data_IF_662632811736
#
_entry.id   IF_662632811736
#
_cell.length_a   1.000
_cell.length_b   1.000
_cell.length_c   1.000
_cell.angle_alpha   90.00
_cell.angle_beta   90.00
_cell.angle_gamma   90.00
#
_symmetry.space_group_name_H-M   'P 1'
#
loop_
_entity.id
_entity.type
_entity.pdbx_description
1 polymer ?
#
# COMPACT_ATOMS: atom_id res chain seq x y z
N UNK A 1 -16.42 16.70 1.12
CA UNK A 1 -15.05 17.83 1.04
C UNK A 1 -14.13 16.84 0.17
N UNK A 2 -13.07 17.45 -0.65
CA UNK A 2 -11.88 16.96 -1.29
C UNK A 2 -11.29 16.18 -0.14
N UNK A 3 -10.16 15.13 -0.82
CA UNK A 3 -9.35 14.05 0.24
C UNK A 3 -8.09 14.51 -0.63
N UNK A 4 -7.45 15.46 0.14
CA UNK A 4 -6.05 15.81 -0.01
C UNK A 4 -5.50 14.90 -0.01
N UNK A 5 -4.18 14.56 -1.10
CA UNK A 5 -3.33 13.52 -1.05
C UNK A 5 -1.51 13.73 -1.28
N UNK A 6 -0.97 12.71 -1.06
CA UNK A 6 0.25 12.94 -1.19
C UNK A 6 1.05 11.56 -2.30
N UNK A 7 1.87 11.95 -3.10
CA UNK A 7 2.39 11.18 -4.02
C UNK A 7 3.43 10.92 -3.83
N UNK A 8 4.77 10.51 -3.41
CA UNK A 8 5.81 10.01 -3.18
C UNK A 8 6.38 9.53 -4.06
N UNK A 9 7.70 10.53 -4.14
CA UNK A 9 8.79 10.34 -5.48
C UNK A 9 9.88 11.01 -4.80
N UNK A 10 10.96 9.62 -5.68
CA UNK A 10 12.46 10.51 -5.04
C UNK A 10 12.90 11.68 -5.88
N UNK A 11 13.74 12.50 -5.41
CA UNK A 11 14.19 13.53 -6.28
C UNK A 11 14.76 13.48 -7.30
N UNK A 12 15.66 12.42 -7.49
CA UNK A 12 16.36 11.83 -8.62
C UNK A 12 15.14 11.25 -9.96
N UNK A 13 14.03 11.26 -9.40
CA UNK A 13 13.31 9.99 -10.19
C UNK A 13 12.23 11.22 -11.14
N UNK A 14 12.78 11.90 -11.89
CA UNK A 14 11.90 12.77 -12.62
C UNK A 14 11.24 12.77 -13.34
N UNK A 15 10.94 11.06 -14.25
CA UNK A 15 10.63 11.09 -15.50
C UNK A 15 9.18 10.28 -14.98
N UNK A 16 9.28 9.59 -13.40
CA UNK A 16 8.18 9.10 -12.78
C UNK A 16 7.42 10.40 -11.98
N UNK A 17 7.99 11.14 -11.91
CA UNK A 17 7.99 12.85 -11.10
C UNK A 17 6.70 13.46 -12.67
N UNK A 18 7.29 13.51 -13.17
CA UNK A 18 6.45 14.01 -14.83
C UNK A 18 5.42 13.55 -15.45
N UNK A 19 5.26 12.16 -15.28
CA UNK A 19 4.13 10.95 -15.15
C UNK A 19 3.05 11.17 -14.36
N UNK A 20 3.48 11.42 -12.59
CA UNK A 20 2.40 11.87 -11.54
C UNK A 20 1.92 12.98 -11.77
N UNK A 21 2.50 14.33 -12.73
CA UNK A 21 2.26 15.56 -12.54
C UNK A 21 0.57 15.40 -14.12
N UNK A 22 1.06 14.86 -15.26
CA UNK A 22 0.62 14.16 -16.11
C UNK A 22 -0.79 13.80 -15.64
N UNK A 23 -0.94 12.55 -14.67
CA UNK A 23 -1.99 12.51 -14.33
C UNK A 23 -2.74 13.20 -12.86
N UNK A 24 -2.29 13.79 -12.12
CA UNK A 24 -2.80 14.95 -11.37
C UNK A 24 -2.93 15.86 -12.10
N UNK A 25 -2.79 16.57 -13.33
CA UNK A 25 -3.54 17.46 -14.09
C UNK A 25 -4.79 16.50 -15.37
N UNK A 26 -4.16 15.73 -15.66
CA UNK A 26 -5.40 15.08 -16.51
C UNK A 26 -6.74 15.08 -15.91
N UNK A 27 -6.35 14.83 -14.52
CA UNK A 27 -7.62 14.37 -13.65
C UNK A 27 -8.24 15.39 -12.49
N UNK A 28 -7.43 16.31 -12.91
CA UNK A 28 -7.49 17.14 -11.67
C UNK A 28 -7.54 16.96 -10.34
N UNK A 29 -6.59 15.99 -9.76
CA UNK A 29 -6.29 15.72 -8.74
C UNK A 29 -6.08 16.37 -7.52
N UNK A 30 -6.38 16.59 -6.38
CA UNK A 30 -5.80 16.96 -5.14
C UNK A 30 -4.62 17.01 -4.77
N UNK A 31 -3.60 16.44 -5.55
CA UNK A 31 -2.15 15.84 -5.38
C UNK A 31 -0.85 17.09 -4.83
N UNK A 32 -0.52 16.08 -3.85
CA UNK A 32 1.12 17.38 -4.02
C UNK A 32 1.67 16.30 -4.00
N UNK A 33 2.92 16.67 -4.26
CA UNK A 33 4.38 15.89 -4.75
C UNK A 33 5.01 15.87 -2.90
N UNK A 34 5.45 15.03 -2.86
CA UNK A 34 6.08 14.45 -1.35
C UNK A 34 7.66 13.75 -1.45
N UNK A 35 8.55 15.02 -1.34
CA UNK A 35 9.71 14.25 -1.35
C UNK A 35 9.98 12.62 -0.99
N UNK A 36 10.15 11.46 -1.42
CA UNK A 36 10.54 10.59 -1.40
C UNK A 36 12.36 10.40 0.33
N UNK A 37 12.37 9.82 0.87
CA UNK A 37 13.47 9.27 1.72
C UNK A 37 14.45 8.49 0.28
N UNK A 38 15.17 8.91 0.16
CA UNK A 38 16.78 8.14 -0.56
C UNK A 38 16.81 7.13 0.13
N UNK A 39 16.52 5.95 0.36
CA UNK A 39 16.90 4.55 0.86
C UNK A 39 18.50 4.07 0.74
N UNK A 40 19.23 4.97 -0.63
CA UNK A 40 20.48 4.73 -0.98
C UNK A 40 21.51 5.37 -0.17
N UNK A 41 21.03 6.69 0.27
CA UNK A 41 22.13 7.62 1.63
C UNK A 41 21.75 6.75 3.05
N UNK A 42 21.26 5.76 3.18
CA UNK A 42 20.91 5.62 4.29
C UNK A 42 22.04 4.64 4.67
N UNK A 43 22.81 4.87 5.69
CA UNK A 43 23.95 4.01 6.42
C UNK A 43 23.36 2.46 6.73
N UNK A 44 23.84 1.71 7.16
CA UNK A 44 23.95 0.39 8.21
C UNK A 44 23.28 0.47 9.54
N UNK A 45 23.36 1.74 10.21
CA UNK A 45 23.54 2.46 11.19
C UNK A 45 22.40 2.71 11.53
N UNK A 46 22.15 3.59 10.89
CA UNK A 46 20.43 4.35 10.66
C UNK A 46 19.69 3.05 10.32
N UNK A 47 20.22 2.18 9.02
CA UNK A 47 19.12 1.40 9.00
C UNK A 47 18.75 0.47 10.52
N UNK A 48 19.56 0.01 11.23
CA UNK A 48 19.46 -0.76 12.32
C UNK A 48 18.71 -0.41 13.40
N UNK A 49 19.12 0.78 13.74
CA UNK A 49 18.59 2.19 14.73
C UNK A 49 16.56 2.19 14.30
N UNK A 50 16.03 1.95 13.66
CA UNK A 50 14.92 2.41 12.58
C UNK A 50 14.44 0.46 12.59
N UNK A 51 14.76 -0.59 12.17
CA UNK A 51 14.52 -1.58 11.30
C UNK A 51 14.52 -2.66 12.18
N UNK A 52 14.07 -3.12 12.64
CA UNK A 52 14.16 -4.35 13.91
C UNK A 52 13.42 -5.40 13.32
N UNK A 53 13.67 -6.25 12.79
CA UNK A 53 13.43 -7.32 11.65
C UNK A 53 12.51 -8.64 12.41
N UNK A 54 11.40 -8.99 12.03
CA UNK A 54 10.12 -9.64 12.55
C UNK A 54 10.65 -11.01 12.27
N UNK A 55 10.64 -12.15 13.21
CA UNK A 55 11.74 -13.23 13.17
C UNK A 55 10.61 -14.08 11.95
N UNK A 56 11.91 -14.56 10.95
CA UNK A 56 11.55 -15.37 9.90
C UNK A 56 11.67 -14.36 8.94
N UNK A 57 11.97 -12.77 8.77
CA UNK A 57 11.73 -11.98 7.80
C UNK A 57 13.27 -11.84 7.20
N UNK A 58 13.64 -11.23 6.34
CA UNK A 58 14.83 -10.83 5.76
C UNK A 58 14.49 -8.73 6.64
N UNK A 59 16.00 -8.63 6.72
CA UNK A 59 16.44 -7.42 6.95
C UNK A 59 16.19 -6.35 5.71
N UNK A 60 15.39 -5.26 6.19
CA UNK A 60 15.18 -4.50 5.05
C UNK A 60 16.87 -4.16 4.67
N UNK A 61 15.86 -3.87 3.36
CA UNK A 61 16.98 -2.90 2.17
C UNK A 61 16.65 -1.67 2.66
N UNK A 62 18.29 -0.91 2.29
CA UNK A 62 18.35 0.67 2.16
C UNK A 62 16.93 1.48 1.67
N UNK A 63 16.88 0.90 0.41
CA UNK A 63 15.37 1.55 -0.35
C UNK A 63 14.20 1.15 0.15
N UNK A 64 14.27 0.07 1.16
CA UNK A 64 12.90 -0.36 1.85
C UNK A 64 12.40 0.09 2.76
N UNK A 65 13.76 0.28 3.67
CA UNK A 65 13.46 1.43 4.77
C UNK A 65 13.03 2.76 4.14
N UNK A 66 13.78 3.07 3.47
CA UNK A 66 13.29 4.53 2.29
C UNK A 66 11.69 4.75 2.26
N UNK A 67 11.38 3.97 1.34
CA UNK A 67 10.43 3.66 0.97
C UNK A 67 9.19 3.72 2.31
N UNK A 68 9.46 3.19 3.52
CA UNK A 68 8.48 3.13 4.87
C UNK A 68 8.77 4.34 5.27
N UNK A 69 9.60 4.92 5.47
CA UNK A 69 10.02 6.22 5.86
C UNK A 69 9.24 7.33 5.06
N UNK A 70 9.34 7.43 3.48
CA UNK A 70 8.31 8.11 2.86
C UNK A 70 6.95 8.05 3.09
N UNK A 71 6.34 6.75 3.70
CA UNK A 71 5.19 6.53 3.94
C UNK A 71 4.90 7.41 5.24
N UNK A 72 5.53 7.12 5.59
CA UNK A 72 5.32 7.99 7.37
C UNK A 72 5.55 8.90 7.19
N UNK A 73 6.21 9.92 6.48
CA UNK A 73 6.31 11.39 6.30
C UNK A 73 4.66 12.01 5.77
N UNK A 74 4.46 11.08 4.77
CA UNK A 74 2.96 11.41 4.42
C UNK A 74 1.66 11.06 5.35
N UNK A 75 2.62 10.18 6.37
CA UNK A 75 1.32 10.23 7.67
C UNK A 75 1.46 11.69 8.47
N UNK A 76 2.78 11.57 8.44
CA UNK A 76 2.84 12.84 9.52
C UNK A 76 2.21 14.44 8.50
N UNK A 77 2.14 14.22 7.35
CA UNK A 77 1.50 15.53 7.13
C UNK A 77 0.17 15.11 7.09
N UNK A 78 -0.74 13.69 6.79
CA UNK A 78 -1.85 13.71 6.81
C UNK A 78 -2.45 13.93 8.94
N UNK A 79 -1.74 13.72 9.32
CA UNK A 79 -2.10 13.67 10.85
C UNK A 79 -1.98 14.87 11.07
N UNK A 80 -1.32 15.62 10.60
CA UNK A 80 -0.88 17.30 11.16
C UNK A 80 -1.95 18.52 10.45
N UNK A 81 -2.59 17.79 9.28
CA UNK A 81 -4.08 18.40 8.68
C UNK A 81 -5.06 18.67 8.93
N UNK A 82 -5.83 19.36 8.52
CA UNK A 82 -7.00 19.59 9.22
C UNK A 82 -8.55 18.48 8.30
N UNK A 83 -7.93 18.04 7.53
CA UNK A 83 -8.67 16.81 7.21
C UNK A 83 -9.17 15.88 7.14
N UNK A 84 -10.32 15.19 7.42
CA UNK A 84 -10.33 14.04 8.45
C UNK A 84 -9.84 12.95 7.65
N UNK A 85 -9.62 12.99 6.08
CA UNK A 85 -9.22 11.68 5.50
C UNK A 85 -8.13 12.33 4.56
N UNK A 86 -6.60 11.57 4.31
CA UNK A 86 -5.95 11.86 3.42
C UNK A 86 -5.71 10.54 2.29
N UNK A 87 -5.39 10.82 1.56
CA UNK A 87 -4.26 9.72 0.57
C UNK A 87 -3.02 9.87 0.34
N UNK A 88 -2.28 8.76 0.58
CA UNK A 88 -0.85 8.31 0.21
C UNK A 88 -0.34 7.84 -1.24
N UNK A 89 0.22 7.97 -1.96
CA UNK A 89 0.44 7.22 -3.55
C UNK A 89 1.86 7.15 -3.63
N UNK A 90 2.53 6.12 -4.22
CA UNK A 90 3.69 5.94 -5.31
C UNK A 90 3.24 6.61 -6.44
N UNK A 91 5.01 6.95 -7.25
CA UNK A 91 4.53 7.59 -8.12
C UNK A 91 4.86 6.88 -9.39
N UNK A 92 4.60 5.37 -9.28
CA UNK A 92 4.52 4.52 -10.84
C UNK A 92 3.40 4.34 -10.75
N UNK A 93 2.26 5.33 -10.37
CA UNK A 93 0.86 4.78 -10.37
C UNK A 93 -0.03 5.10 -12.05
N UNK A 94 -0.66 4.52 -12.25
CA UNK A 94 -1.82 4.75 -12.86
C UNK A 94 -2.96 4.94 -12.80
N UNK A 95 -4.26 6.10 -13.22
CA UNK A 95 -5.05 6.41 -12.23
C UNK A 95 -6.22 5.56 -13.18
N UNK A 96 -7.57 5.48 -12.76
CA UNK A 96 -8.69 5.43 -13.32
C UNK A 96 -9.35 7.02 -13.65
N UNK A 97 -10.28 6.79 -14.34
CA UNK A 97 -11.05 8.48 -14.48
C UNK A 97 -12.02 8.72 -13.87
N UNK A 98 -12.57 8.10 -13.40
CA UNK A 98 -13.12 8.28 -12.15
C UNK A 98 -12.41 8.21 -10.30
N UNK A 99 -11.01 8.89 -10.66
CA UNK A 99 -10.30 8.74 -9.54
C UNK A 99 -10.32 10.58 -9.21
N UNK A 100 -11.16 11.05 -10.89
CA UNK A 100 -11.09 12.75 -10.30
C UNK A 100 -12.58 13.00 -9.33
N UNK A 101 -13.32 12.21 -9.83
CA UNK A 101 -14.59 12.59 -8.58
C UNK A 101 -14.49 11.60 -7.33
N UNK A 102 -14.03 10.34 -7.13
CA UNK A 102 -13.70 9.82 -6.26
C UNK A 102 -12.41 10.45 -4.87
N UNK A 103 -11.60 11.27 -5.39
CA UNK A 103 -10.61 11.98 -4.99
C UNK A 103 -11.34 13.47 -4.33
N UNK A 104 -12.16 13.88 -5.44
CA UNK A 104 -12.46 15.76 -5.13
C UNK A 104 -13.76 15.14 -4.22
N UNK A 105 -14.60 14.06 -4.06
CA UNK A 105 -15.59 14.17 -2.91
C UNK A 105 -15.09 13.28 -1.90
N UNK A 106 -15.29 13.03 -0.93
CA UNK A 106 -15.23 12.04 0.40
C UNK A 106 -16.42 11.57 1.04
N UNK A 107 -17.76 11.93 0.45
CA UNK A 107 -19.01 11.50 0.68
C UNK A 107 -19.10 10.32 0.64
N UNK A 108 -18.33 9.15 -0.34
CA UNK A 108 -18.44 8.03 -0.85
C UNK A 108 -17.32 7.08 0.72
N UNK A 109 -16.77 7.69 1.48
CA UNK A 109 -15.78 7.50 2.34
C UNK A 109 -17.06 7.09 3.59
N UNK A 110 -16.68 5.62 4.24
CA UNK A 110 -17.40 5.34 5.40
C UNK A 110 -16.76 6.36 6.29
N UNK A 111 -17.65 7.04 7.02
CA UNK A 111 -17.41 8.10 8.31
C UNK A 111 -16.56 7.41 9.21
N UNK A 112 -16.37 5.70 9.73
CA UNK A 112 -15.76 5.35 10.48
C UNK A 112 -14.35 4.65 10.20
N UNK A 113 -14.13 4.88 8.71
CA UNK A 113 -12.90 3.79 8.34
C UNK A 113 -11.41 4.72 8.51
N UNK A 114 -11.17 3.77 9.15
CA UNK A 114 -9.18 4.25 9.29
C UNK A 114 -8.53 3.95 7.86
N UNK A 115 -8.88 2.77 7.11
CA UNK A 115 -7.85 2.99 6.01
C UNK A 115 -8.81 2.12 5.39
N UNK A 116 -8.46 2.49 4.35
CA UNK A 116 -9.01 2.16 2.44
C UNK A 116 -8.20 1.96 1.68
N UNK A 117 -8.17 1.25 1.32
CA UNK A 117 -7.27 0.67 -0.12
C UNK A 117 -7.60 0.60 -1.42
N UNK A 118 -7.03 1.68 -2.29
CA UNK A 118 -7.36 1.89 -3.57
C UNK A 118 -7.02 1.56 -4.65
N UNK A 119 -5.87 1.13 -4.29
CA UNK A 119 -4.89 0.32 -5.08
C UNK A 119 -5.31 -0.93 -5.44
N UNK A 120 -4.88 -1.88 -6.32
CA UNK A 120 -5.09 -3.00 -6.59
C UNK A 120 -3.48 -3.94 -6.71
N UNK A 121 -3.07 -5.05 -6.34
CA UNK A 121 -1.94 -5.55 -6.90
C UNK A 121 -2.25 -6.81 -7.62
N UNK A 122 -3.28 -6.36 -8.37
CA UNK A 122 -4.03 -7.80 -9.63
C UNK A 122 -4.12 -8.95 -8.85
N UNK A 123 -4.55 -9.40 -7.59
CA UNK A 123 -4.44 -10.79 -7.49
C UNK A 123 -5.71 -10.89 -6.58
N UNK A 124 -5.97 -12.09 -6.06
CA UNK A 124 -7.24 -12.45 -5.60
C UNK A 124 -7.39 -11.94 -4.13
N UNK A 125 -8.15 -11.56 -3.29
CA UNK A 125 -8.01 -10.97 -2.24
C UNK A 125 -9.54 -11.43 -1.63
N UNK A 126 -9.40 -11.74 -0.04
CA UNK A 126 -10.92 -11.83 0.65
C UNK A 126 -11.40 -10.43 0.79
N UNK A 127 -12.55 -10.73 0.32
CA UNK A 127 -13.54 -9.30 0.99
C UNK A 127 -14.95 -9.84 1.79
N UNK A 128 -14.90 -9.02 2.80
CA UNK A 128 -16.13 -9.50 3.28
C UNK A 128 -17.34 -8.11 3.94
N UNK A 129 -19.20 -8.49 3.70
CA UNK A 129 -19.23 -7.22 4.08
C UNK A 129 -19.03 -6.63 5.52
N UNK A 130 -19.32 -5.47 5.85
CA UNK A 130 -21.06 -4.56 4.79
C UNK A 130 -19.70 -4.24 3.37
N UNK A 131 -20.73 -4.75 2.37
CA UNK A 131 -20.59 -3.93 1.07
C UNK A 131 -20.93 -2.96 0.83
N UNK A 132 -20.57 -1.32 0.95
CA UNK A 132 -21.05 -0.22 0.02
C UNK A 132 -21.00 0.18 -0.82
N UNK A 133 -21.77 0.29 -1.85
CA UNK A 133 -21.84 0.80 -3.23
C UNK A 133 -20.99 2.34 -3.77
N UNK A 134 -19.96 2.09 -4.28
CA UNK A 134 -19.12 3.76 -4.51
C UNK A 134 -18.99 3.75 -5.71
N UNK A 135 -20.26 5.25 -6.45
CA UNK A 135 -20.21 5.09 -7.92
C UNK A 135 -21.47 4.04 -8.41
N UNK A 136 -20.84 3.92 -10.05
CA UNK A 136 -21.55 3.24 -10.56
C UNK A 136 -21.52 1.76 -10.58
N UNK A 137 -19.73 1.88 -10.58
CA UNK A 137 -19.02 0.28 -11.07
C UNK A 137 -17.99 -0.23 -9.60
N UNK A 138 -18.40 0.67 -8.82
CA UNK A 138 -16.97 -0.01 -7.53
C UNK A 138 -18.19 -0.52 -6.34
N UNK A 139 -17.44 -0.77 -5.54
CA UNK A 139 -18.01 -1.38 -3.62
C UNK A 139 -16.68 -1.08 -2.59
N UNK A 140 -16.72 -1.20 -2.39
CA UNK A 140 -16.04 -0.97 -1.14
C UNK A 140 -16.36 -2.31 -0.13
N UNK A 141 -15.30 -3.17 0.64
CA UNK A 141 -16.07 -4.20 1.55
C UNK A 141 -14.31 -4.53 2.18
N UNK A 142 -14.41 -5.09 3.63
CA UNK A 142 -13.63 -5.47 4.59
C UNK A 142 -12.80 -6.34 3.80
N UNK A 143 -11.20 -5.73 3.72
CA UNK A 143 -10.08 -6.64 3.38
C UNK A 143 -9.79 -7.84 4.31
N UNK A 144 -10.08 -8.82 4.12
CA UNK A 144 -9.75 -10.10 5.03
C UNK A 144 -8.72 -10.92 4.96
N UNK A 145 -7.73 -10.79 3.66
CA UNK A 145 -7.14 -11.57 3.43
C UNK A 145 -5.80 -10.64 3.01
N UNK A 146 -4.74 -11.25 3.42
CA UNK A 146 -3.15 -10.53 2.20
C UNK A 146 -3.76 -9.76 0.82
N UNK A 147 -3.21 -8.45 0.66
CA UNK A 147 -3.36 -7.96 -0.57
C UNK A 147 -2.20 -6.98 -0.68
N UNK A 148 -1.10 -7.64 -0.85
CA UNK A 148 0.04 -6.35 -0.67
C UNK A 148 0.28 -5.50 -2.03
N UNK A 149 1.37 -4.67 -1.54
CA UNK A 149 1.28 -3.59 -2.18
C UNK A 149 0.87 -2.35 -1.03
N UNK A 150 1.38 -1.01 -1.23
CA UNK A 150 1.16 0.25 -0.71
C UNK A 150 1.33 1.44 -2.23
N UNK A 151 0.71 1.05 -3.25
CA UNK A 151 0.75 1.77 -4.20
C UNK A 151 -0.43 3.12 -4.06
N UNK A 152 -1.12 3.03 -3.57
CA UNK A 152 -2.50 3.70 -2.97
C UNK A 152 -3.09 3.61 -2.26
N UNK A 153 -3.46 4.09 -0.96
CA UNK A 153 -4.85 4.19 0.24
C UNK A 153 -5.04 5.51 0.70
N UNK A 154 -5.99 5.42 1.58
CA UNK A 154 -6.41 6.65 2.40
C UNK A 154 -6.32 6.27 3.48
N UNK A 155 -6.17 7.31 4.72
CA UNK A 155 -6.60 6.80 5.67
C UNK A 155 -7.36 8.18 6.62
N UNK A 156 -8.05 8.03 7.50
CA UNK A 156 -8.21 9.11 8.48
C UNK A 156 -7.08 9.63 9.20
N UNK A 157 -7.15 11.01 9.51
CA UNK A 157 -6.28 11.07 9.86
C UNK A 157 -5.78 11.29 11.49
N UNK A 158 -6.67 10.86 12.17
CA UNK A 158 -6.56 9.71 13.26
C UNK A 158 -5.93 8.65 13.39
N UNK A 159 -5.76 7.54 12.18
CA UNK A 159 -5.17 6.76 11.93
C UNK A 159 -3.77 6.98 11.35
N UNK A 160 -3.56 8.18 10.72
CA UNK A 160 -2.53 8.78 10.32
C UNK A 160 -1.71 9.20 11.46
N UNK A 161 -1.81 9.61 12.66
CA UNK A 161 -1.26 9.84 14.29
C UNK A 161 -0.95 8.82 15.29
N UNK A 162 -1.65 7.43 14.70
CA UNK A 162 -1.15 6.35 15.67
C UNK A 162 -0.15 5.80 14.73
N UNK A 163 -0.04 5.71 13.29
CA UNK A 163 0.66 5.31 12.81
C UNK A 163 2.19 5.62 12.68
N UNK A 164 1.93 6.84 12.62
CA UNK A 164 3.79 7.69 13.20
C UNK A 164 3.95 7.63 14.63
N UNK A 165 2.94 7.53 15.90
CA UNK A 165 3.62 7.08 17.26
C UNK A 165 4.04 5.60 17.17
N UNK A 166 3.43 4.67 16.06
CA UNK A 166 3.70 3.74 16.81
C UNK A 166 4.60 2.47 15.22
N UNK A 167 5.02 3.55 14.30
CA UNK A 167 6.04 3.42 13.48
C UNK A 167 7.71 3.50 14.24
N UNK A 168 7.77 4.47 15.10
CA UNK A 168 9.07 5.13 15.32
C UNK A 168 10.19 4.13 15.41
N UNK A 169 9.91 2.86 15.44
CA UNK A 169 10.51 1.56 14.75
C UNK A 169 9.59 0.65 14.03
N UNK A 170 10.32 -0.46 12.92
CA UNK A 170 9.20 -1.08 12.28
C UNK A 170 10.10 -2.52 11.77
N UNK A 171 9.43 -3.41 11.93
CA UNK A 171 9.55 -4.93 11.44
C UNK A 171 9.49 -5.22 10.34
N UNK A 172 8.67 -5.20 9.81
CA UNK A 172 8.48 -5.27 8.10
C UNK A 172 7.72 -4.46 6.97
N UNK A 173 8.12 -4.51 5.73
CA UNK A 173 7.84 -3.38 5.14
C UNK A 173 5.93 -2.87 5.40
N UNK A 174 6.52 -1.63 4.52
CA UNK A 174 4.84 -1.09 5.00
C UNK A 174 3.87 -1.47 4.47
N UNK A 175 3.64 -2.37 3.18
CA UNK A 175 2.81 -2.95 2.81
C UNK A 175 2.48 -4.32 3.44
N UNK A 176 3.11 -4.52 4.10
CA UNK A 176 2.95 -5.95 5.27
C UNK A 176 2.18 -5.58 6.58
N UNK A 177 2.93 -4.55 7.15
CA UNK A 177 2.04 -3.64 7.93
C UNK A 177 0.94 -3.44 7.89
N UNK A 178 0.71 -2.64 6.58
CA UNK A 178 -0.82 -1.78 5.77
C UNK A 178 -1.56 -3.02 5.89
N UNK A 179 -1.45 -4.28 5.11
CA UNK A 179 -2.64 -5.02 4.02
C UNK A 179 -2.14 -6.74 4.26
N UNK A 180 -1.57 -6.55 5.52
CA UNK A 180 -1.00 -8.47 5.76
C UNK A 180 -1.62 -8.46 7.55
N UNK A 181 -3.03 -8.92 7.97
CA UNK A 181 -3.32 -9.12 8.95
C UNK A 181 -2.14 -9.58 9.69
N UNK A 182 -1.26 -10.91 9.60
CA UNK A 182 -0.65 -11.25 10.34
C UNK A 182 0.85 -10.21 10.97
N UNK A 183 0.62 -9.13 10.21
CA UNK A 183 1.86 -8.22 10.96
C UNK A 183 0.96 -7.14 10.73
N UNK A 184 -0.19 -6.85 10.73
CA UNK A 184 -1.06 -5.28 11.23
C UNK A 184 -0.75 -4.86 12.38
N UNK A 185 -0.36 -3.67 12.48
CA UNK A 185 0.48 -3.02 13.63
C UNK A 185 -1.26 -2.79 14.63
N UNK A 186 -2.29 -2.77 13.83
CA UNK A 186 -3.25 -2.14 14.58
C UNK A 186 -4.31 -3.43 13.75
N UNK A 187 -4.49 -4.82 15.15
CA UNK A 187 -4.79 -6.39 14.85
C UNK A 187 -6.92 -5.57 14.70
N UNK A 188 -7.09 -4.95 15.59
CA UNK A 188 -8.27 -4.12 15.59
C UNK A 188 -9.24 -3.57 14.00
N UNK A 189 -7.88 -2.95 13.48
CA UNK A 189 -8.37 -2.42 12.43
C UNK A 189 -8.35 -3.29 11.26
N UNK A 190 -9.82 -3.31 10.36
CA UNK A 190 -9.82 -4.13 9.08
C UNK A 190 -9.90 -3.06 8.13
N UNK A 191 -9.03 -2.85 7.21
CA UNK A 191 -8.62 -2.28 6.23
C UNK A 191 -9.99 -2.19 5.38
N UNK A 192 -10.26 -1.29 4.43
CA UNK A 192 -11.45 -0.92 3.39
C UNK A 192 -11.02 -1.85 2.06
N UNK A 193 -11.37 -2.30 1.30
CA UNK A 193 -10.87 -2.34 -0.39
C UNK A 193 -12.00 -2.14 -1.45
N UNK A 194 -11.47 -0.91 -2.07
CA UNK A 194 -12.26 -0.81 -2.90
C UNK A 194 -12.23 -1.66 -4.07
N UNK A 195 -13.02 -1.83 -4.77
CA UNK A 195 -13.19 -2.77 -5.44
C UNK A 195 -13.80 -2.97 -6.57
N UNK A 196 -13.36 -2.73 -8.23
CA UNK A 196 -12.29 -2.67 -8.63
C UNK A 196 -11.52 -1.27 -8.45
N UNK A 197 -10.12 -1.36 -8.45
CA UNK A 197 -9.26 -0.28 -7.55
C UNK A 197 -9.08 0.54 -8.84
N UNK A 198 -8.86 1.98 -8.43
CA UNK A 198 -9.19 3.12 -9.03
C UNK A 198 -7.47 3.52 -9.32
N UNK A 199 -6.43 2.37 -8.87
CA UNK A 199 -5.23 2.81 -9.23
C UNK A 199 -4.30 1.09 -9.27
N UNK A 200 -3.31 1.73 -9.93
CA UNK A 200 -2.08 0.24 -10.49
C UNK A 200 -1.49 0.89 -10.56
N UNK A 201 0.11 -0.05 -10.08
CA UNK A 201 1.61 0.16 -10.45
C UNK A 201 1.76 -0.39 -11.42
N UNK A 202 2.69 0.57 -11.93
CA UNK A 202 3.78 -0.46 -13.65
C UNK A 202 4.18 -1.68 -13.65
N UNK A 203 4.45 -2.22 -12.54
CA UNK A 203 5.02 -3.25 -12.16
C UNK A 203 3.59 -4.22 -11.87
N UNK A 204 2.78 -4.04 -11.97
CA UNK A 204 1.22 -5.23 -11.45
C UNK A 204 1.10 -5.21 -12.85
N UNK A 205 1.11 -4.42 -13.91
CA UNK A 205 0.59 -4.18 -15.24
C UNK A 205 1.48 -4.87 -16.12
N UNK A 206 0.91 -5.51 -17.41
CA UNK A 206 1.47 -6.12 -18.71
C UNK A 206 1.50 -4.67 -20.01
N UNK A 207 1.20 -3.56 -19.88
CA UNK A 207 0.80 -2.40 -20.39
C UNK A 207 1.44 -1.55 -19.57
N UNK A 208 2.91 -0.86 -20.57
CA UNK A 208 3.86 -0.22 -19.82
C UNK A 208 2.90 1.45 -20.37
N UNK A 209 2.63 2.57 -19.13
CA UNK A 209 2.58 3.24 -19.26
C UNK A 209 3.58 4.78 -18.83
N UNK A 210 4.57 4.38 -17.84
CA UNK A 210 5.74 5.23 -17.87
C UNK A 210 6.77 5.70 -18.72
N UNK A 211 7.12 7.10 -18.81
CA UNK A 211 8.03 6.86 -19.97
C UNK A 211 9.01 6.71 -20.05
N UNK A 212 9.52 6.31 -21.80
CA UNK A 212 10.40 5.48 -22.15
C UNK A 212 12.14 5.87 -20.95
N UNK A 213 12.45 4.81 -20.60
CA UNK A 213 14.02 5.27 -19.15
C UNK A 213 13.54 5.93 -18.21
N UNK A 214 12.24 5.49 -17.58
CA UNK A 214 12.22 5.39 -16.11
C UNK A 214 12.72 4.59 -15.11
N UNK A 215 13.14 5.08 -14.38
CA UNK A 215 13.48 4.33 -13.34
C UNK A 215 12.29 3.14 -12.89
N UNK A 216 12.80 2.03 -13.38
CA UNK A 216 11.87 0.77 -12.43
C UNK A 216 12.20 0.23 -10.63
N UNK A 217 11.05 0.54 -10.52
CA UNK A 217 11.45 0.43 -8.68
C UNK A 217 12.49 -0.54 -8.52
N UNK A 218 13.38 -0.46 -7.38
CA UNK A 218 14.45 -1.11 -7.34
C UNK A 218 14.32 -2.19 -5.63
N UNK A 219 12.93 -1.86 -5.32
CA UNK A 219 12.64 -2.89 -4.09
C UNK A 219 12.62 -4.13 -4.42
N UNK A 220 12.29 -4.86 -5.35
CA UNK A 220 12.05 -6.00 -5.92
C UNK A 220 14.02 -6.61 -6.34
N UNK A 221 14.41 -6.01 -6.65
CA UNK A 221 15.47 -6.14 -7.14
C UNK A 221 16.94 -6.51 -5.49
N UNK A 222 16.18 -5.25 -4.85
CA UNK A 222 16.91 -5.24 -3.55
C UNK A 222 16.97 -6.55 -2.62
N UNK A 223 15.44 -6.87 -2.69
CA UNK A 223 15.15 -8.12 -1.76
C UNK A 223 16.09 -9.45 -2.33
N UNK A 224 16.29 -9.41 -3.48
CA UNK A 224 16.68 -10.28 -4.27
C UNK A 224 18.22 -10.63 -3.52
N UNK A 225 18.84 -9.21 -3.25
CA UNK A 225 20.43 -9.94 -2.31
C UNK A 225 20.13 -10.17 -0.69
N UNK A 226 19.47 -9.96 -0.68
CA UNK A 226 18.79 -10.06 1.33
C UNK A 226 18.18 -11.24 1.68
N UNK A 227 17.96 -12.41 0.63
CA UNK A 227 16.99 -13.51 1.52
C UNK A 227 18.27 -14.09 1.95
N UNK A 228 17.44 -15.06 2.93
CA UNK A 228 17.75 -16.10 3.66
C UNK A 228 18.52 -16.92 2.80
N UNK A 229 20.05 -17.45 3.49
CA UNK A 229 20.98 -18.63 3.02
C UNK A 229 20.69 -19.44 3.64
N UNK A 230 21.33 -20.88 3.27
CA UNK A 230 21.62 -22.30 3.75
C UNK A 230 20.31 -22.52 4.27
N UNK A 231 20.66 -23.74 5.43
CA UNK A 231 19.64 -24.19 5.74
C UNK A 231 18.30 -23.35 6.15
N UNK A 232 18.14 -22.31 6.90
CA UNK A 232 17.17 -21.41 7.39
C UNK A 232 15.88 -20.65 5.95
N UNK A 233 16.77 -21.09 4.65
CA UNK A 233 16.00 -21.14 3.81
C UNK A 233 15.61 -22.25 3.09
N UNK A 234 15.89 -23.15 3.15
CA UNK A 234 15.47 -24.58 2.79
C UNK A 234 14.36 -24.97 3.87
N UNK A 235 14.48 -24.94 5.03
CA UNK A 235 13.77 -24.94 6.02
C UNK A 235 12.30 -24.10 5.98
N UNK A 236 12.57 -22.80 5.63
CA UNK A 236 11.41 -21.86 5.17
C UNK A 236 10.68 -22.43 4.30
N UNK A 237 11.52 -23.08 3.29
CA UNK A 237 10.84 -23.15 1.19
C UNK A 237 10.04 -24.68 1.53
N UNK A 238 10.34 -25.44 2.69
CA UNK A 238 9.76 -26.73 2.74
C UNK A 238 8.44 -26.46 3.34
N UNK A 239 8.68 -25.87 4.62
CA UNK A 239 7.15 -25.04 5.32
C UNK A 239 6.46 -24.07 4.05
N UNK A 240 7.10 -23.43 3.75
CA UNK A 240 6.26 -22.37 2.46
C UNK A 240 4.83 -22.69 2.07
N UNK A 241 4.76 -23.94 1.39
CA UNK A 241 3.43 -24.55 1.04
C UNK A 241 2.38 -24.95 1.89
N UNK A 242 2.65 -25.81 2.81
CA UNK A 242 1.94 -26.28 4.10
C UNK A 242 1.40 -24.94 4.76
N UNK A 243 2.26 -23.65 5.35
CA UNK A 243 1.62 -22.57 5.82
C UNK A 243 1.05 -21.73 5.13
N UNK A 244 1.08 -21.63 3.65
CA UNK A 244 0.46 -20.89 2.94
C UNK A 244 -0.77 -21.75 2.61
N UNK A 245 -0.96 -22.96 2.67
CA UNK A 245 -2.29 -23.54 2.38
C UNK A 245 -3.28 -23.37 3.70
N UNK A 246 -2.70 -23.58 4.45
CA UNK A 246 -3.09 -23.54 5.94
C UNK A 246 -3.76 -22.18 6.01
N UNK A 247 -2.70 -21.27 5.61
CA UNK A 247 -3.21 -19.82 6.07
C UNK A 247 -4.49 -19.40 4.77
N UNK A 248 -4.19 -20.02 3.95
CA UNK A 248 -5.47 -19.91 2.68
C UNK A 248 -6.00 -20.33 2.85
N UNK A 249 -6.58 -21.68 3.50
CA UNK A 249 -7.37 -22.52 4.13
C UNK A 249 -8.51 -22.02 5.40
N UNK A 250 -7.62 -21.49 6.15
CA UNK A 250 -7.68 -20.48 7.71
C UNK A 250 -9.03 -19.49 6.87
N UNK A 251 -7.82 -18.62 5.71
CA UNK A 251 -8.44 -17.52 5.70
C UNK A 251 -9.80 -17.62 4.49
N UNK A 252 -9.75 -18.93 3.96
CA UNK A 252 -10.97 -19.19 3.47
C UNK A 252 -12.40 -19.40 4.44
N UNK A 253 -12.07 -20.19 5.27
CA UNK A 253 -12.87 -20.53 6.16
C UNK A 253 -13.56 -19.43 7.08
N UNK A 254 -12.54 -18.32 7.32
CA UNK A 254 -12.93 -17.69 8.14
C UNK A 254 -13.83 -16.38 7.08
N UNK A 255 -13.45 -16.48 5.94
CA UNK A 255 -13.63 -15.81 5.22
C UNK A 255 -15.55 -16.33 4.91
N UNK A 256 -15.30 -18.05 4.30
CA UNK A 256 -16.88 -17.71 4.29
C UNK A 256 -17.33 -17.72 5.77
N UNK A 257 -17.52 -17.96 6.90
CA UNK A 257 -18.08 -17.87 8.16
C UNK A 257 -18.46 -16.12 8.29
N UNK A 258 -17.43 -15.40 7.80
CA UNK A 258 -17.99 -13.85 8.00
C UNK A 258 -18.97 -13.19 6.76
N UNK A 259 -19.30 -14.36 5.70
CA UNK A 259 -19.78 -14.03 4.34
C UNK A 259 -18.72 -13.24 3.22
N UNK A 260 -17.56 -13.15 4.15
CA UNK A 260 -16.38 -12.79 2.74
C UNK A 260 -16.22 -13.77 1.26
N UNK A 261 -16.00 -13.35 0.47
CA UNK A 261 -15.44 -13.83 -1.30
C UNK A 261 -14.41 -13.06 -1.27
N UNK A 262 -13.97 -14.73 -2.39
CA UNK A 262 -12.76 -14.25 -2.88
C UNK A 262 -12.81 -13.50 -3.95
N UNK A 263 -12.28 -12.55 -3.98
CA UNK A 263 -12.43 -11.44 -5.11
C UNK A 263 -11.55 -11.09 -6.16
N UNK A 264 -11.31 -11.19 -7.34
CA UNK A 264 -9.78 -10.69 -7.88
C UNK A 264 -9.92 -9.33 -7.86
N UNK A 265 -9.66 -8.53 -7.18
CA UNK A 265 -9.01 -6.79 -7.42
C UNK A 265 -8.96 -6.68 -8.65
N UNK A 266 -9.74 -6.30 -9.64
CA UNK A 266 -9.67 -5.23 -10.72
C UNK A 266 -8.50 -4.29 -10.85
N UNK A 267 -7.91 -3.71 -11.57
CA UNK A 267 -7.73 -2.26 -11.84
C UNK A 267 -8.76 -2.11 -13.30
N UNK A 268 -9.58 -1.33 -12.38
CA UNK A 268 -10.62 -0.54 -14.14
C UNK A 268 -10.22 0.78 -14.32
N UNK A 269 -10.18 1.09 -15.84
CA UNK A 269 -9.79 2.77 -16.05
C UNK A 269 -10.43 3.40 -16.61
#
# INVERSE_FOLDING_TARGET
>A
MKVPGYYINLDRAKKRSEHMLSEVSRLNLPLTRLPAVDGTNLSREQIDALHQPEKGMHRLSGPEVGCFLSHRAAWEKIAAGQHKFGAVFEDDLKFSDDSKTLLNDDSWLPSDADIIKIETYQRKAVVSPPFVDVGKTRQLGRLKSRHLGAGGYILSQSIANRLVERTQRFKVPVDYLMFDAKYAIFPEITPWQLFPAICVQQVRTHQSFLPEGAEKSSLDSARKVLKLRGWAKVQRELSRPVTNLSREFSARLHARQAGGKWMFIRYEE
#
